data_IF_139880655640
#
_entry.id   IF_139880655640
#
_cell.length_a   1.000
_cell.length_b   1.000
_cell.length_c   1.000
_cell.angle_alpha   90.00
_cell.angle_beta   90.00
_cell.angle_gamma   90.00
#
_symmetry.space_group_name_H-M   'P 1'
#
loop_
_entity.id
_entity.type
_entity.pdbx_description
1 polymer ?
#
# COMPACT_ATOMS: atom_id res chain seq x y z
N UNK A 1 -15.42 23.92 -19.54
CA UNK A 1 -14.64 24.56 -19.58
C UNK A 1 -14.11 24.63 -17.86
N UNK A 2 -13.23 23.90 -17.55
CA UNK A 2 -12.32 24.00 -16.25
C UNK A 2 -11.55 24.46 -15.97
N UNK A 3 -10.61 25.51 -15.92
CA UNK A 3 -9.66 26.01 -15.42
C UNK A 3 -8.75 24.88 -14.72
N UNK A 4 -7.35 24.50 -15.30
CA UNK A 4 -6.66 23.83 -14.94
C UNK A 4 -5.41 24.52 -14.27
N UNK A 5 -5.83 25.03 -13.06
CA UNK A 5 -5.09 25.48 -12.07
C UNK A 5 -3.36 25.19 -12.00
N UNK A 6 -2.29 25.55 -12.82
CA UNK A 6 -0.68 24.90 -12.60
C UNK A 6 -0.53 24.93 -11.38
N UNK A 7 -0.02 23.83 -10.96
CA UNK A 7 0.85 23.64 -9.56
C UNK A 7 1.90 24.14 -9.86
N UNK A 8 3.03 24.96 -9.77
CA UNK A 8 4.31 25.61 -9.84
C UNK A 8 4.53 24.88 -8.44
N UNK A 9 5.70 23.85 -8.21
CA UNK A 9 6.43 22.91 -7.15
C UNK A 9 7.63 24.18 -7.24
N UNK A 10 7.71 25.32 -6.41
CA UNK A 10 8.81 25.92 -6.47
C UNK A 10 10.03 25.32 -5.18
N UNK A 11 10.76 25.28 -5.04
CA UNK A 11 12.29 23.80 -4.52
C UNK A 11 12.30 24.50 -3.36
N UNK A 12 12.32 23.96 -2.00
CA UNK A 12 12.38 24.57 -0.69
C UNK A 12 14.01 24.45 -0.39
N UNK A 13 14.93 25.64 -0.74
CA UNK A 13 16.06 25.98 -0.64
C UNK A 13 16.00 26.51 1.05
N UNK A 14 16.50 25.60 1.99
CA UNK A 14 16.59 25.38 3.22
C UNK A 14 18.39 25.57 3.07
N UNK A 15 18.89 26.98 2.83
CA UNK A 15 20.25 27.29 3.22
C UNK A 15 20.40 27.67 4.71
N UNK A 16 20.48 26.72 5.66
CA UNK A 16 20.55 26.93 7.14
C UNK A 16 22.02 27.28 7.05
N UNK A 17 21.77 28.76 6.92
CA UNK A 17 22.93 29.56 7.27
C UNK A 17 23.68 29.53 8.74
N UNK A 18 23.92 28.26 9.35
CA UNK A 18 24.60 28.92 10.51
C UNK A 18 25.79 29.58 10.58
N UNK A 19 25.79 30.82 10.80
CA UNK A 19 27.29 31.31 10.84
C UNK A 19 27.98 30.99 12.37
N UNK A 20 28.19 30.34 13.14
CA UNK A 20 28.67 29.87 13.88
C UNK A 20 30.22 31.02 13.97
N UNK A 21 30.16 32.09 14.54
CA UNK A 21 31.08 33.18 14.68
C UNK A 21 32.15 32.97 15.36
N UNK A 22 33.39 32.34 14.67
CA UNK A 22 34.42 31.99 15.30
C UNK A 22 35.13 33.44 16.08
N UNK A 23 35.18 33.45 16.98
CA UNK A 23 35.93 34.22 18.30
C UNK A 23 37.18 33.77 18.47
N UNK A 24 38.19 33.85 17.67
CA UNK A 24 39.68 33.80 18.83
C UNK A 24 39.87 34.80 19.29
N UNK A 25 40.37 34.69 20.31
CA UNK A 25 41.42 35.20 21.11
C UNK A 25 41.97 34.64 22.34
N UNK A 26 43.58 34.75 22.18
CA UNK A 26 44.05 33.93 22.51
C UNK A 26 45.00 33.97 23.92
N UNK A 27 45.92 32.89 24.62
CA UNK A 27 46.43 33.27 25.62
C UNK A 27 45.77 32.30 26.73
N UNK A 28 46.42 31.57 27.66
CA UNK A 28 47.98 31.22 28.20
C UNK A 28 47.98 29.88 29.07
N UNK A 29 49.09 29.27 28.63
CA UNK A 29 49.59 28.13 29.39
C UNK A 29 49.51 26.96 30.08
N UNK A 30 49.99 25.93 29.72
CA UNK A 30 50.34 24.66 30.49
C UNK A 30 49.68 22.82 30.23
N UNK A 31 49.97 22.12 29.93
CA UNK A 31 49.99 20.91 30.53
C UNK A 31 50.60 19.80 31.86
N UNK A 32 50.45 18.78 32.23
CA UNK A 32 49.61 17.96 32.12
C UNK A 32 49.01 17.51 33.64
N UNK A 33 47.96 17.08 33.68
CA UNK A 33 47.65 15.99 34.80
C UNK A 33 46.52 15.28 34.46
N UNK A 34 46.83 13.51 33.69
CA UNK A 34 46.13 12.95 34.04
C UNK A 34 45.66 12.20 35.17
N UNK A 35 44.28 12.75 35.75
CA UNK A 35 43.77 12.28 36.27
C UNK A 35 43.04 10.84 35.71
N UNK A 36 43.74 9.61 36.11
CA UNK A 36 42.96 8.31 36.06
C UNK A 36 41.53 8.35 36.46
N UNK A 37 40.81 8.47 35.42
CA UNK A 37 38.93 7.67 35.45
C UNK A 37 38.75 6.62 36.10
N UNK A 38 38.63 7.09 37.09
CA UNK A 38 38.27 6.01 38.26
C UNK A 38 37.12 4.57 36.93
N UNK A 39 37.38 3.87 36.48
CA UNK A 39 36.35 3.43 35.60
C UNK A 39 34.82 2.96 36.63
N UNK A 40 33.98 3.46 36.72
CA UNK A 40 32.67 3.29 37.80
C UNK A 40 31.49 2.27 36.79
N UNK A 41 31.83 1.08 36.99
CA UNK A 41 31.33 0.05 36.23
C UNK A 41 29.67 0.32 36.34
N UNK A 42 29.24 1.21 35.24
CA UNK A 42 27.60 1.29 34.96
C UNK A 42 26.81 0.10 35.32
N UNK A 43 25.84 0.30 36.06
CA UNK A 43 24.90 -0.87 36.43
C UNK A 43 23.89 -1.47 35.29
N UNK A 44 24.18 -2.40 35.64
CA UNK A 44 23.43 -3.39 34.01
C UNK A 44 21.81 -3.03 34.20
N UNK A 45 20.98 -2.32 35.25
CA UNK A 45 19.79 -1.85 35.04
C UNK A 45 19.28 -0.91 33.55
N UNK A 46 20.41 -0.34 33.30
CA UNK A 46 20.09 0.59 32.10
C UNK A 46 19.57 0.47 30.62
N UNK A 47 20.17 -1.29 30.40
CA UNK A 47 20.28 -1.85 28.93
C UNK A 47 19.08 -2.54 28.80
N UNK A 48 18.47 -3.16 30.32
CA UNK A 48 17.22 -4.11 30.37
C UNK A 48 15.78 -2.73 30.20
N UNK A 49 15.69 -1.75 30.89
CA UNK A 49 14.68 -0.63 30.28
C UNK A 49 14.29 -0.26 29.06
N UNK A 50 16.04 0.01 28.51
CA UNK A 50 16.01 0.48 26.88
C UNK A 50 15.74 -0.89 26.22
N UNK A 51 16.22 -1.23 25.73
CA UNK A 51 15.98 -2.78 25.18
C UNK A 51 13.65 -3.11 25.62
N UNK A 52 13.28 -3.30 26.86
CA UNK A 52 11.88 -3.18 27.04
C UNK A 52 11.48 -2.01 26.20
N UNK A 53 11.68 -0.99 25.99
CA UNK A 53 11.00 0.17 25.67
C UNK A 53 11.27 0.24 23.66
N UNK A 54 12.30 -0.35 23.56
CA UNK A 54 12.33 -0.48 22.17
C UNK A 54 12.03 -1.61 22.28
N UNK A 55 11.26 -2.62 22.35
CA UNK A 55 10.78 -4.04 22.33
C UNK A 55 8.80 -3.22 22.34
N UNK A 56 9.23 -2.64 22.96
CA UNK A 56 7.36 -1.96 23.09
C UNK A 56 7.08 -0.95 21.82
N UNK A 57 8.19 -0.43 21.56
CA UNK A 57 7.74 0.59 20.62
C UNK A 57 7.47 -0.15 18.89
N UNK A 58 8.43 -1.35 19.11
CA UNK A 58 8.85 -2.39 17.53
C UNK A 58 6.97 -3.04 17.81
N UNK A 59 6.61 -3.43 18.63
CA UNK A 59 5.33 -4.08 19.03
C UNK A 59 4.37 -3.23 18.84
N UNK A 60 4.30 -2.06 19.13
CA UNK A 60 3.48 -0.86 18.43
C UNK A 60 3.23 -0.46 16.78
N UNK A 61 4.13 -0.32 16.48
CA UNK A 61 4.32 -0.42 15.07
C UNK A 61 4.07 -1.72 14.38
N UNK A 62 4.65 -2.42 15.00
CA UNK A 62 4.04 -4.20 13.79
C UNK A 62 2.35 -4.28 14.81
N UNK A 63 1.72 -3.45 15.27
CA UNK A 63 0.51 -4.01 15.55
C UNK A 63 0.02 -3.06 14.51
N UNK A 64 0.33 -1.31 14.42
CA UNK A 64 -0.03 -0.79 13.60
C UNK A 64 -0.45 -0.81 12.08
N UNK A 65 0.83 -1.68 12.02
CA UNK A 65 1.02 -2.39 10.34
C UNK A 65 0.21 -3.25 10.41
N UNK A 66 -0.40 -3.81 10.83
CA UNK A 66 -1.22 -5.52 11.00
C UNK A 66 -2.46 -4.55 10.75
N UNK A 67 -3.12 -3.44 11.56
CA UNK A 67 -4.36 -2.95 11.63
C UNK A 67 -4.62 -2.33 10.18
N UNK A 68 -3.77 -1.67 9.54
CA UNK A 68 -3.26 -0.93 8.24
C UNK A 68 -3.71 -2.10 7.55
N UNK A 69 -2.99 -3.13 7.33
CA UNK A 69 -3.33 -3.99 6.99
C UNK A 69 -4.45 -5.00 6.55
N UNK A 70 -4.99 -5.27 7.49
CA UNK A 70 -6.76 -5.41 7.52
C UNK A 70 -7.74 -4.17 7.03
N UNK A 71 -7.57 -3.10 7.29
CA UNK A 71 -7.80 -1.99 6.75
C UNK A 71 -7.84 -1.86 5.33
N UNK A 72 -6.80 -1.82 4.71
CA UNK A 72 -6.27 -1.80 2.95
C UNK A 72 -6.84 -3.41 2.61
N UNK A 73 -7.14 -4.58 2.92
CA UNK A 73 -7.72 -5.72 3.04
C UNK A 73 -9.06 -5.44 2.83
N UNK A 74 -9.95 -4.49 3.90
CA UNK A 74 -10.78 -4.27 3.60
C UNK A 74 -11.79 -3.32 2.62
N UNK A 75 -10.92 -2.17 2.26
CA UNK A 75 -10.88 -1.20 1.43
C UNK A 75 -10.36 -2.20 -0.13
N UNK A 76 -9.56 -3.17 -0.72
CA UNK A 76 -9.71 -3.77 -1.60
C UNK A 76 -10.60 -4.49 -1.91
N UNK A 77 -11.43 -4.87 -0.83
CA UNK A 77 -12.69 -5.91 -1.06
C UNK A 77 -13.48 -4.92 -1.79
N UNK A 78 -13.98 -3.95 -0.91
CA UNK A 78 -14.80 -2.41 -0.98
C UNK A 78 -14.78 -2.16 -2.52
N UNK A 79 -13.39 -1.64 -2.54
CA UNK A 79 -13.34 -1.16 -4.18
C UNK A 79 -13.27 -2.18 -4.85
N UNK A 80 -13.08 -3.31 -5.01
CA UNK A 80 -13.36 -4.48 -5.58
C UNK A 80 -14.85 -4.63 -6.36
N UNK A 81 -15.70 -4.78 -5.46
CA UNK A 81 -16.63 -4.70 -5.11
C UNK A 81 -17.34 -3.30 -6.00
N UNK A 82 -16.52 -2.01 -5.50
CA UNK A 82 -16.89 -0.71 -6.39
C UNK A 82 -16.46 -0.49 -8.05
N UNK A 83 -15.62 -0.98 -8.25
CA UNK A 83 -14.79 -1.01 -9.25
C UNK A 83 -15.36 -2.47 -10.43
N UNK A 84 -15.95 -3.02 -9.51
CA UNK A 84 -16.89 -4.03 -10.42
C UNK A 84 -18.27 -3.50 -10.90
N UNK A 85 -18.69 -2.61 -9.38
CA UNK A 85 -20.07 -1.94 -9.70
C UNK A 85 -19.97 -0.58 -10.31
N UNK A 86 -19.26 0.71 -10.63
CA UNK A 86 -19.00 1.67 -10.33
C UNK A 86 -18.32 2.03 -11.49
N UNK A 87 -17.46 1.77 -12.63
CA UNK A 87 -16.87 1.80 -14.05
C UNK A 87 -17.32 0.82 -14.56
N UNK A 88 -17.94 1.30 -16.07
CA UNK A 88 -17.91 0.62 -17.78
C UNK A 88 -16.91 -0.43 -17.44
N UNK A 89 -17.63 -1.89 -17.20
CA UNK A 89 -17.08 -2.83 -16.79
C UNK A 89 -15.73 -3.29 -16.94
N UNK A 90 -14.42 -3.46 -16.35
CA UNK A 90 -13.52 -4.05 -17.14
C UNK A 90 -13.41 -4.95 -18.32
N UNK A 91 -13.39 -4.55 -18.97
CA UNK A 91 -13.47 -5.43 -19.85
C UNK A 91 -11.63 -6.02 -19.97
N UNK A 92 -11.05 -6.08 -19.49
CA UNK A 92 -9.68 -6.99 -19.64
C UNK A 92 -10.18 -7.47 -18.54
N UNK A 93 -10.47 -7.40 -17.46
CA UNK A 93 -10.88 -8.59 -16.48
C UNK A 93 -12.09 -9.58 -16.86
N UNK A 94 -13.00 -9.08 -17.38
CA UNK A 94 -13.68 -10.28 -18.29
C UNK A 94 -13.04 -10.80 -19.05
N UNK A 95 -12.51 -10.10 -20.22
CA UNK A 95 -11.66 -11.04 -20.98
C UNK A 95 -11.25 -12.10 -20.53
N UNK A 96 -9.59 -11.73 -19.42
CA UNK A 96 -9.17 -12.67 -19.12
C UNK A 96 -9.59 -14.28 -18.68
N UNK A 97 -10.59 -13.65 -17.61
CA UNK A 97 -11.54 -14.51 -16.78
C UNK A 97 -12.28 -15.88 -17.77
N UNK A 98 -12.84 -15.07 -19.10
CA UNK A 98 -13.65 -15.36 -19.89
C UNK A 98 -12.42 -16.67 -20.94
N UNK A 99 -11.55 -16.24 -21.01
CA UNK A 99 -10.51 -16.89 -21.82
C UNK A 99 -9.74 -17.83 -21.25
N UNK A 100 -9.74 -17.87 -19.72
CA UNK A 100 -9.14 -18.86 -18.69
C UNK A 100 -10.12 -20.25 -19.04
N UNK A 101 -11.40 -20.18 -19.25
CA UNK A 101 -12.15 -20.90 -19.27
C UNK A 101 -12.57 -21.79 -21.03
N UNK A 102 -11.49 -21.64 -21.43
CA UNK A 102 -11.38 -22.50 -22.98
C UNK A 102 -12.25 -22.32 -23.46
N UNK A 103 -13.18 -21.35 -23.85
CA UNK A 103 -14.07 -20.74 -24.95
C UNK A 103 -13.70 -20.59 -26.42
N UNK A 104 -14.64 -21.12 -26.73
CA UNK A 104 -13.83 -20.96 -28.45
C UNK A 104 -14.12 -19.36 -29.26
N UNK A 105 -13.48 -18.49 -29.88
CA UNK A 105 -13.11 -17.85 -29.92
C UNK A 105 -14.47 -16.47 -30.20
N UNK A 106 -15.43 -17.55 -30.84
CA UNK A 106 -16.85 -17.19 -31.39
C UNK A 106 -17.65 -17.08 -29.75
N UNK A 107 -17.35 -17.60 -29.20
CA UNK A 107 -18.17 -18.14 -27.89
C UNK A 107 -17.58 -17.01 -26.60
N UNK A 108 -16.14 -16.83 -27.01
CA UNK A 108 -15.40 -15.98 -26.28
C UNK A 108 -16.20 -14.22 -26.11
N UNK A 109 -15.96 -13.98 -27.26
CA UNK A 109 -16.57 -12.58 -27.95
C UNK A 109 -18.39 -12.52 -27.89
N UNK A 110 -18.62 -12.81 -28.08
CA UNK A 110 -20.38 -12.96 -27.69
C UNK A 110 -20.81 -13.28 -26.10
N UNK A 111 -20.32 -13.69 -25.04
CA UNK A 111 -19.52 -14.17 -23.75
C UNK A 111 -19.03 -12.38 -22.75
N UNK A 112 -18.03 -12.23 -23.94
CA UNK A 112 -18.09 -11.13 -23.40
C UNK A 112 -18.22 -9.45 -23.91
N UNK A 113 -19.10 -9.58 -24.79
CA UNK A 113 -20.13 -8.60 -24.99
C UNK A 113 -21.31 -8.27 -24.39
N UNK A 114 -21.71 -9.54 -23.89
CA UNK A 114 -23.46 -10.09 -22.75
C UNK A 114 -22.75 -9.05 -21.80
N UNK A 115 -21.74 -9.49 -20.91
CA UNK A 115 -21.04 -9.51 -19.96
C UNK A 115 -20.78 -7.96 -19.75
N UNK A 116 -19.67 -7.38 -20.49
CA UNK A 116 -19.97 -5.96 -21.16
C UNK A 116 -20.97 -5.26 -20.81
N UNK A 117 -22.09 -5.48 -21.57
CA UNK A 117 -23.74 -5.18 -21.57
C UNK A 117 -24.15 -5.07 -20.47
N UNK A 118 -23.99 -6.39 -19.54
CA UNK A 118 -25.14 -6.64 -18.60
C UNK A 118 -24.39 -6.82 -16.93
N UNK A 119 -24.16 -5.84 -16.70
CA UNK A 119 -23.06 -5.32 -15.80
C UNK A 119 -23.47 -6.19 -14.16
N UNK A 120 -25.21 -6.04 -14.06
CA UNK A 120 -25.52 -7.14 -12.80
C UNK A 120 -25.51 -8.10 -13.43
N UNK A 121 -25.00 -9.00 -14.50
CA UNK A 121 -24.61 -10.35 -15.06
C UNK A 121 -23.36 -10.58 -14.74
N UNK A 122 -22.58 -9.73 -15.06
CA UNK A 122 -21.10 -9.60 -14.99
C UNK A 122 -20.95 -9.79 -13.27
N UNK A 123 -21.52 -8.93 -12.61
CA UNK A 123 -21.17 -9.03 -11.08
C UNK A 123 -22.08 -10.32 -10.15
N UNK A 124 -23.05 -10.81 -10.45
CA UNK A 124 -23.08 -12.15 -10.77
C UNK A 124 -22.22 -13.17 -11.14
N UNK A 125 -21.69 -13.04 -12.50
CA UNK A 125 -20.89 -13.97 -12.98
C UNK A 125 -19.52 -14.40 -11.77
N UNK A 126 -18.92 -13.01 -11.65
CA UNK A 126 -17.47 -12.93 -10.80
C UNK A 126 -17.79 -13.28 -9.26
N UNK A 127 -19.23 -13.26 -8.80
CA UNK A 127 -19.59 -13.45 -7.61
C UNK A 127 -19.59 -14.92 -7.47
N UNK A 128 -19.92 -15.97 -8.21
CA UNK A 128 -19.61 -17.25 -8.59
C UNK A 128 -18.84 -17.96 -8.12
N UNK A 129 -18.10 -19.14 -7.57
CA UNK A 129 -16.69 -19.71 -7.42
C UNK A 129 -16.78 -20.28 -8.89
N UNK A 130 -15.37 -20.13 -9.54
CA UNK A 130 -14.51 -20.61 -10.36
C UNK A 130 -15.13 -21.79 -11.03
N UNK A 131 -15.47 -23.48 -10.38
CA UNK A 131 -15.99 -24.33 -10.97
C UNK A 131 -17.18 -24.17 -11.27
N UNK A 132 -17.76 -23.22 -11.18
CA UNK A 132 -19.54 -22.99 -11.58
C UNK A 132 -19.40 -22.08 -12.87
N UNK A 133 -18.59 -20.84 -12.82
CA UNK A 133 -18.96 -19.77 -14.23
C UNK A 133 -19.14 -20.37 -15.15
N UNK A 134 -18.17 -21.43 -15.46
CA UNK A 134 -18.70 -21.85 -16.76
C UNK A 134 -20.37 -22.56 -17.28
N UNK A 135 -20.89 -23.36 -16.05
CA UNK A 135 -22.39 -23.56 -16.24
C UNK A 135 -23.15 -22.27 -16.18
N UNK A 136 -23.14 -21.43 -15.20
CA UNK A 136 -23.47 -20.19 -14.96
C UNK A 136 -23.61 -19.20 -16.23
N UNK A 137 -22.61 -19.14 -17.02
CA UNK A 137 -22.43 -18.19 -17.82
C UNK A 137 -23.34 -19.52 -19.46
N UNK A 138 -23.45 -20.25 -19.16
CA UNK A 138 -24.07 -20.88 -20.49
C UNK A 138 -25.73 -20.93 -20.33
N UNK A 139 -26.19 -20.89 -18.61
CA UNK A 139 -27.64 -20.38 -18.81
C UNK A 139 -28.18 -19.03 -18.55
N UNK A 140 -26.86 -17.87 -18.43
CA UNK A 140 -26.68 -16.71 -18.71
C UNK A 140 -27.06 -16.63 -20.15
N UNK A 141 -26.87 -17.14 -20.67
CA UNK A 141 -26.57 -16.74 -22.40
C UNK A 141 -27.78 -18.12 -23.29
N UNK A 142 -28.55 -18.50 -22.35
CA UNK A 142 -29.17 -19.53 -23.27
C UNK A 142 -28.57 -20.43 -23.98
N UNK A 143 -27.48 -20.99 -24.06
CA UNK A 143 -26.90 -21.85 -24.33
C UNK A 143 -27.55 -23.08 -23.85
N UNK A 144 -28.56 -24.36 -24.89
CA UNK A 144 -29.04 -25.60 -24.01
C UNK A 144 -27.82 -26.25 -24.78
N UNK A 145 -27.93 -27.47 -23.50
CA UNK A 145 -27.16 -28.61 -23.56
C UNK A 145 -26.84 -29.48 -25.14
#
# INVERSE_FOLDING_TARGET
>A
MISIDEINLENFNNSDDIQVTSTMSASQMDPPKVTKSKSKKRKVEEEDVTTSKITAAISDVANAIRETSKVLSLLTLYLKDLIYLGTKGGGGEIYNELNTMGLAAKKLSCAYLFLVENPDKAHTFFGCPLPMRMSLLKDMLGEDY
#
